data_IF_570263981919
#
_entry.id   IF_570263981919
#
_cell.length_a   1.000
_cell.length_b   1.000
_cell.length_c   1.000
_cell.angle_alpha   90.00
_cell.angle_beta   90.00
_cell.angle_gamma   90.00
#
_symmetry.space_group_name_H-M   'P 1'
#
loop_
_entity.id
_entity.type
_entity.pdbx_description
1 polymer ?
#
# COMPACT_ATOMS: atom_id res chain seq x y z
N UNK A 1 -1.50 -4.31 9.07
CA UNK A 1 -0.30 -3.75 8.48
C UNK A 1 0.31 -4.69 8.17
N UNK A 2 1.27 -4.20 7.52
CA UNK A 2 2.12 -5.60 5.86
C UNK A 2 3.41 -4.79 6.14
N UNK A 3 4.41 -5.69 6.19
CA UNK A 3 5.61 -5.36 6.39
C UNK A 3 6.64 -5.83 5.38
N UNK A 4 6.30 -5.81 4.22
CA UNK A 4 8.04 -5.95 2.97
C UNK A 4 8.91 -5.87 3.50
N UNK A 5 10.22 -6.50 3.67
CA UNK A 5 11.17 -6.62 3.39
C UNK A 5 12.31 -6.94 2.26
N UNK A 6 13.17 -6.10 2.33
CA UNK A 6 13.71 -5.84 0.89
C UNK A 6 15.26 -5.62 1.08
N UNK A 7 15.81 -7.07 0.65
CA UNK A 7 17.18 -7.56 0.85
C UNK A 7 18.49 -7.05 0.17
N UNK A 8 19.78 -6.88 0.34
CA UNK A 8 20.72 -5.96 -0.31
C UNK A 8 20.11 -6.80 -1.76
N UNK A 9 20.65 -6.14 -2.66
CA UNK A 9 20.82 -6.04 -4.21
C UNK A 9 18.87 -6.01 -4.64
N UNK A 10 18.07 -5.72 -4.01
CA UNK A 10 16.69 -5.71 -4.36
C UNK A 10 16.06 -4.45 -4.21
N UNK A 11 14.70 -4.20 -5.30
CA UNK A 11 14.40 -3.40 -5.04
C UNK A 11 12.61 -3.38 -4.78
N UNK A 12 11.72 -2.78 -4.32
CA UNK A 12 10.59 -2.61 -4.13
C UNK A 12 9.40 -1.83 -4.91
N UNK A 13 8.67 -2.48 -5.49
CA UNK A 13 7.57 -1.84 -6.52
C UNK A 13 6.30 -1.88 -6.01
N UNK A 14 6.15 -0.78 -6.11
CA UNK A 14 4.17 -0.50 -5.38
C UNK A 14 3.43 -0.23 -6.18
N UNK A 15 2.30 -0.64 -6.71
CA UNK A 15 1.58 -0.12 -7.95
C UNK A 15 0.08 -0.24 -6.69
N UNK A 16 -0.44 0.79 -6.97
CA UNK A 16 -1.60 1.27 -6.25
C UNK A 16 -3.14 1.13 -6.81
N UNK A 17 -4.20 0.67 -7.00
CA UNK A 17 -5.46 0.92 -7.71
C UNK A 17 -6.47 0.88 -6.46
N UNK A 18 -7.98 1.86 -7.15
CA UNK A 18 -8.84 2.10 -5.97
C UNK A 18 -10.37 1.47 -7.16
N UNK A 19 -11.42 1.25 -5.85
CA UNK A 19 -12.45 0.89 -6.53
C UNK A 19 -13.58 1.19 -5.34
N UNK A 20 -13.65 2.48 -4.98
CA UNK A 20 -14.49 2.48 -3.61
C UNK A 20 -15.40 3.41 -3.87
N UNK A 21 -16.79 3.99 -3.34
CA UNK A 21 -17.31 4.81 -3.45
C UNK A 21 -17.06 5.99 -2.33
N UNK A 22 -16.21 5.46 -1.66
CA UNK A 22 -15.86 6.68 -0.93
C UNK A 22 -13.85 7.27 -1.37
N UNK A 23 -13.30 8.31 -0.95
CA UNK A 23 -11.65 8.24 -0.55
C UNK A 23 -11.12 7.70 0.18
N UNK A 24 -10.05 6.56 -0.54
CA UNK A 24 -9.20 5.84 -0.02
C UNK A 24 -8.00 6.04 0.30
N UNK A 25 -7.02 6.00 1.04
CA UNK A 25 -5.47 6.38 0.82
C UNK A 25 -4.62 4.84 1.00
N UNK A 26 -3.64 4.83 0.35
CA UNK A 26 -2.78 3.94 0.62
C UNK A 26 -1.63 4.66 0.98
N UNK A 27 -0.38 4.56 1.91
CA UNK A 27 0.78 4.96 2.02
C UNK A 27 1.92 3.58 2.54
N UNK A 28 3.24 4.30 2.30
CA UNK A 28 4.01 3.75 2.18
C UNK A 28 5.36 4.52 2.88
N UNK A 29 5.50 3.62 4.10
CA UNK A 29 6.59 4.18 4.99
C UNK A 29 8.05 3.52 5.12
N UNK A 30 9.21 4.33 5.51
CA UNK A 30 10.04 3.35 6.11
C UNK A 30 9.97 2.78 7.64
N UNK A 31 10.01 1.88 8.02
CA UNK A 31 9.85 0.98 9.22
C UNK A 31 10.56 1.87 10.48
N UNK A 32 11.84 2.17 10.01
CA UNK A 32 12.50 2.56 10.71
C UNK A 32 12.56 4.06 11.58
N UNK A 33 12.24 5.16 10.60
CA UNK A 33 12.08 6.25 10.21
C UNK A 33 10.83 6.83 10.48
N UNK A 34 10.10 5.83 9.99
CA UNK A 34 8.48 6.65 10.00
C UNK A 34 8.36 7.25 8.59
N UNK A 35 9.20 7.29 7.88
CA UNK A 35 9.17 8.48 6.88
C UNK A 35 7.88 8.03 6.25
N UNK A 36 7.05 8.85 5.56
CA UNK A 36 6.28 8.71 4.41
C UNK A 36 7.59 8.98 3.52
N UNK A 37 7.05 7.58 2.55
CA UNK A 37 7.52 7.76 0.75
C UNK A 37 6.91 7.53 -0.09
N UNK A 38 5.98 7.48 -0.02
CA UNK A 38 4.56 7.73 -0.97
C UNK A 38 3.39 7.41 -0.83
N UNK A 39 2.51 7.92 -0.95
CA UNK A 39 0.98 7.84 -0.88
C UNK A 39 0.33 8.17 -2.21
N UNK A 40 -0.96 7.37 -2.10
CA UNK A 40 -1.55 7.72 -2.91
C UNK A 40 -3.46 7.78 -2.62
N UNK A 41 -3.86 8.64 -2.89
CA UNK A 41 -5.66 8.56 -2.63
C UNK A 41 -6.48 8.58 -3.84
N UNK A 42 -7.31 8.28 -3.41
CA UNK A 42 -8.71 7.94 -4.89
C UNK A 42 -9.80 6.99 -4.45
N UNK A 43 -10.91 7.71 -5.38
CA UNK A 43 -11.71 6.51 -4.57
C UNK A 43 -12.16 6.19 -6.06
N UNK A 44 -11.45 6.46 -7.46
CA UNK A 44 -11.73 5.57 -8.55
C UNK A 44 -10.76 5.39 -9.72
N UNK A 45 -10.05 4.53 -10.48
CA UNK A 45 -9.68 4.64 -11.56
C UNK A 45 -8.46 5.22 -11.35
N UNK A 46 -7.77 5.68 -10.41
CA UNK A 46 -6.55 5.91 -10.12
C UNK A 46 -5.48 5.01 -10.03
N UNK A 47 -4.72 4.61 -10.91
CA UNK A 47 -3.95 3.32 -10.57
C UNK A 47 -2.30 4.76 -10.88
N UNK A 48 -1.60 4.64 -9.80
CA UNK A 48 0.01 5.07 -9.04
C UNK A 48 0.77 3.44 -8.66
N UNK A 49 2.15 4.61 -9.31
CA UNK A 49 2.75 3.12 -9.04
C UNK A 49 4.42 3.76 -8.40
N UNK A 50 4.78 3.61 -7.12
CA UNK A 50 6.03 3.93 -6.90
C UNK A 50 7.12 2.89 -6.68
N UNK A 51 8.72 3.26 -6.93
CA UNK A 51 9.94 2.40 -6.75
C UNK A 51 10.73 2.75 -5.61
N UNK A 52 10.66 1.58 -5.02
CA UNK A 52 11.80 2.29 -3.86
C UNK A 52 13.06 2.21 -4.09
N UNK A 53 14.10 2.70 -3.54
CA UNK A 53 15.62 2.36 -4.43
C UNK A 53 15.92 0.87 -4.08
N UNK A 54 17.18 1.41 -5.01
CA UNK A 54 17.56 -0.20 -4.79
C UNK A 54 18.57 -0.42 -3.24
N UNK A 55 18.17 -1.80 -2.22
CA UNK A 55 18.79 -1.52 -0.94
C UNK A 55 20.65 -2.15 -2.02
N UNK A 56 21.23 -1.22 -1.39
CA UNK A 56 22.71 -1.19 -2.09
C UNK A 56 24.07 -1.66 -0.46
N UNK A 57 22.99 -1.76 0.80
CA UNK A 57 23.48 -2.32 2.31
C UNK A 57 23.83 -3.71 2.56
N UNK A 58 24.45 -3.79 3.54
CA UNK A 58 24.40 -4.94 4.32
C UNK A 58 22.96 -5.47 4.89
N UNK A 59 22.05 -4.71 5.36
CA UNK A 59 21.16 -4.91 6.40
C UNK A 59 20.01 -5.06 5.16
N UNK A 60 18.67 -5.52 5.72
CA UNK A 60 17.28 -5.65 4.71
C UNK A 60 16.67 -3.62 5.54
N UNK A 61 15.84 -3.95 4.18
CA UNK A 61 15.28 -2.51 4.30
C UNK A 61 13.86 -3.10 4.55
N UNK A 62 13.19 -2.76 5.56
CA UNK A 62 11.62 -3.03 6.29
C UNK A 62 10.63 -1.98 6.10
N UNK A 63 9.60 -2.03 4.87
CA UNK A 63 8.33 -0.93 4.74
C UNK A 63 7.28 -1.06 5.55
N UNK A 64 6.62 -0.69 5.94
CA UNK A 64 5.11 -0.56 5.86
C UNK A 64 4.40 0.04 5.05
N UNK A 65 3.42 -0.59 5.02
CA UNK A 65 2.17 -0.69 3.76
C UNK A 65 0.66 -0.48 4.58
N UNK A 66 0.10 0.19 4.64
CA UNK A 66 -1.29 0.41 5.16
C UNK A 66 -2.20 1.11 4.57
N UNK A 67 -3.31 0.98 4.73
CA UNK A 67 -4.86 1.94 3.88
C UNK A 67 -5.32 2.40 4.98
N UNK A 68 -5.84 3.55 4.54
CA UNK A 68 -7.21 4.20 5.75
C UNK A 68 -8.37 5.20 4.47
N UNK A 69 -9.48 4.58 5.03
CA UNK A 69 -10.55 5.97 4.41
C UNK A 69 -11.62 6.56 4.80
N UNK A 70 -12.25 7.41 4.12
CA UNK A 70 -12.92 8.71 4.84
C UNK A 70 -14.36 7.96 4.68
N UNK A 71 -15.45 8.51 5.47
CA UNK A 71 -16.66 8.00 5.42
C UNK A 71 -17.38 9.27 4.51
N UNK A 72 -16.82 9.82 3.64
CA UNK A 72 -17.48 10.99 3.15
C UNK A 72 -16.94 10.76 1.61
N UNK A 73 -17.87 11.71 0.87
CA UNK A 73 -16.76 11.99 -0.80
C UNK A 73 -16.04 12.96 -0.55
N UNK A 74 -14.97 12.07 -1.73
CA UNK A 74 -13.80 12.47 -2.05
C UNK A 74 -12.73 13.98 -1.88
N UNK A 75 -12.04 14.08 -1.03
CA UNK A 75 -11.83 15.56 -0.44
C UNK A 75 -12.73 16.00 0.83
N UNK A 76 -13.18 15.20 1.62
CA UNK A 76 -14.12 15.49 2.27
C UNK A 76 -13.11 15.67 3.80
N UNK A 77 -14.05 16.31 4.96
CA UNK A 77 -13.25 16.89 6.38
C UNK A 77 -13.41 15.82 7.50
N UNK A 78 -13.97 15.18 6.88
CA UNK A 78 -13.60 13.44 8.16
C UNK A 78 -12.38 13.33 8.43
N UNK A 79 -12.40 12.88 9.54
CA UNK A 79 -11.04 12.15 10.06
C UNK A 79 -11.01 10.51 8.90
N UNK A 80 -9.54 10.05 8.65
CA UNK A 80 -9.10 9.24 7.99
C UNK A 80 -9.18 7.98 9.16
N UNK A 81 -10.11 6.97 8.66
CA UNK A 81 -9.99 5.28 9.28
C UNK A 81 -9.20 4.37 8.99
N UNK A 82 -8.23 3.06 9.37
CA UNK A 82 -7.73 2.33 8.88
C UNK A 82 -8.84 1.63 8.53
N UNK A 83 -8.47 1.23 6.79
CA UNK A 83 -9.08 -0.16 6.36
C UNK A 83 -8.89 -1.27 6.95
N UNK A 84 -9.71 -2.26 7.07
CA UNK A 84 -9.79 -3.54 7.39
C UNK A 84 -8.61 -3.97 5.97
N UNK A 85 -7.93 -4.91 6.27
CA UNK A 85 -6.69 -5.70 5.43
C UNK A 85 -7.15 -6.99 5.28
N UNK A 86 -6.66 -7.29 3.66
CA UNK A 86 -6.37 -8.98 3.86
C UNK A 86 -5.60 -9.14 2.61
N UNK A 87 -4.70 -10.12 2.92
CA UNK A 87 -3.49 -10.72 2.12
C UNK A 87 -4.54 -11.23 0.87
N UNK A 88 -4.67 -10.95 -0.32
CA UNK A 88 -5.12 -11.18 -1.72
C UNK A 88 -4.28 -12.50 -2.43
N UNK A 89 -3.01 -12.11 -2.56
CA UNK A 89 -2.45 -13.21 -3.11
C UNK A 89 -0.99 -12.87 -2.18
N UNK A 90 0.38 -13.93 -1.95
CA UNK A 90 1.47 -14.31 -1.76
C UNK A 90 1.88 -15.07 -2.47
N UNK A 91 2.94 -14.75 -3.07
CA UNK A 91 3.93 -15.26 -4.03
C UNK A 91 5.49 -15.09 -3.53
N UNK A 92 6.35 -15.81 -4.23
CA UNK A 92 7.92 -15.76 -3.40
C UNK A 92 8.53 -13.82 -4.11
N UNK A 93 8.19 -13.61 -5.15
CA UNK A 93 8.41 -12.39 -5.75
C UNK A 93 7.48 -11.14 -5.61
N UNK A 94 5.83 -11.45 -5.39
CA UNK A 94 4.81 -10.73 -5.38
C UNK A 94 3.85 -10.72 -4.57
N UNK A 95 3.63 -9.86 -4.13
CA UNK A 95 2.27 -10.07 -3.27
C UNK A 95 1.15 -8.60 -3.26
N UNK A 96 -0.22 -9.31 -2.87
CA UNK A 96 -1.28 -8.44 -3.06
C UNK A 96 -1.86 -8.13 -2.00
N UNK A 97 -2.10 -7.01 -1.77
CA UNK A 97 -3.06 -6.24 -0.26
C UNK A 97 -4.43 -5.85 -0.65
N UNK A 98 -5.79 -6.53 -0.45
CA UNK A 98 -6.61 -5.82 -0.41
C UNK A 98 -7.28 -4.99 0.89
N UNK A 99 -8.07 -3.88 0.90
CA UNK A 99 -8.21 -3.25 1.73
C UNK A 99 -10.07 -2.85 1.30
N UNK A 100 -10.45 -2.86 2.81
CA UNK A 100 -11.94 -2.81 2.90
C UNK A 100 -12.59 -1.69 3.41
N UNK A 101 -12.80 -0.72 2.88
CA UNK A 101 -13.75 0.77 3.96
C UNK A 101 -14.91 0.43 4.47
N UNK A 102 -15.81 -0.79 4.10
CA UNK A 102 -17.14 -1.09 4.32
C UNK A 102 -17.17 -2.21 4.91
N UNK A 103 -18.16 -2.90 4.45
CA UNK A 103 -18.79 -4.28 5.35
C UNK A 103 -19.08 -5.79 4.06
N UNK A 104 -18.70 -5.11 2.42
CA UNK A 104 -19.45 -6.22 1.56
C UNK A 104 -18.27 -7.30 1.30
N UNK A 105 -17.03 -7.03 2.07
CA UNK A 105 -16.06 -8.16 2.35
C UNK A 105 -15.83 -8.36 1.04
N UNK A 106 -15.54 -7.43 0.00
CA UNK A 106 -14.70 -7.65 -1.11
C UNK A 106 -13.40 -7.48 -1.24
N UNK A 107 -12.89 -6.78 -0.24
CA UNK A 107 -11.41 -5.89 -0.36
C UNK A 107 -10.92 -5.45 -1.31
N UNK A 108 -11.59 -4.93 -2.41
CA UNK A 108 -11.34 -4.13 -3.70
C UNK A 108 -10.86 -2.82 -3.53
N UNK A 109 -11.43 -1.78 -2.14
CA UNK A 109 -12.07 -0.49 -2.34
C UNK A 109 -10.56 0.42 -2.70
N UNK A 110 -9.12 -0.40 -2.06
CA UNK A 110 -8.03 -0.16 -2.41
C UNK A 110 -7.28 -1.05 -2.52
N UNK A 111 -6.49 -1.60 -3.48
CA UNK A 111 -5.55 -2.59 -3.51
C UNK A 111 -4.03 -2.29 -3.54
N UNK A 112 -2.95 -2.62 -2.84
CA UNK A 112 -1.51 -2.58 -3.28
C UNK A 112 -1.29 -3.60 -3.85
N UNK A 113 -0.34 -3.86 -4.84
CA UNK A 113 0.83 -4.71 -5.35
C UNK A 113 1.66 -4.37 -5.03
N UNK A 114 2.65 -5.66 -4.81
CA UNK A 114 4.06 -5.10 -4.08
C UNK A 114 4.96 -6.01 -4.98
N UNK A 115 6.03 -5.85 -5.45
CA UNK A 115 6.86 -6.69 -6.60
C UNK A 115 8.21 -6.40 -5.92
N UNK A 116 9.10 -7.51 -5.72
CA UNK A 116 10.38 -7.34 -5.20
C UNK A 116 10.81 -8.00 -6.22
N UNK A 117 11.97 -7.19 -6.78
CA UNK A 117 12.87 -6.95 -8.16
C UNK A 117 13.90 -6.78 -7.41
N UNK A 118 14.58 -8.41 -7.82
CA UNK A 118 16.27 -8.22 -7.50
C UNK A 118 17.46 -7.46 -8.56
N UNK A 119 18.00 -6.87 -8.71
CA UNK A 119 19.05 -6.02 -9.34
C UNK A 119 20.14 -6.22 -9.85
#
# INVERSE_FOLDING_TARGET
MQYPTVFPGQKLVIKTSFSCAHENHISVRDFVSGNELFNSNSHFGNARQWEGPVNTSDQPMIYTIASAHKNTPPNGREPWYPSAERIVFAGPDSKIIGYEDGNDGDFNDAVATIVWLKV
#
